data_IF_976005568470
#
_entry.id   IF_976005568470
#
_cell.length_a   1.000
_cell.length_b   1.000
_cell.length_c   1.000
_cell.angle_alpha   90.00
_cell.angle_beta   90.00
_cell.angle_gamma   90.00
#
_symmetry.space_group_name_H-M   'P 1'
#
loop_
_entity.id
_entity.type
_entity.pdbx_description
1 polymer ?
#
# COMPACT_ATOMS: atom_id res chain seq x y z
N UNK A 1 6.30 6.59 -8.94
CA UNK A 1 6.90 4.70 -8.48
C UNK A 1 6.75 4.44 -7.00
N UNK A 2 7.84 5.25 -6.15
CA UNK A 2 8.24 5.39 -4.97
C UNK A 2 7.29 6.03 -4.61
N UNK A 3 6.89 7.00 -4.56
CA UNK A 3 5.74 7.97 -3.75
C UNK A 3 4.93 7.22 -3.64
N UNK A 4 3.98 6.53 -4.74
CA UNK A 4 2.54 6.11 -4.93
C UNK A 4 3.19 4.36 -3.89
N UNK A 5 3.91 3.65 -3.60
CA UNK A 5 4.13 2.51 -2.82
C UNK A 5 4.42 2.98 -1.63
N UNK A 6 5.19 4.03 -1.48
CA UNK A 6 5.08 4.21 -0.11
C UNK A 6 3.63 4.96 0.75
N UNK A 7 2.98 5.98 0.17
CA UNK A 7 1.62 6.10 0.31
C UNK A 7 1.33 4.73 0.51
N UNK A 8 0.81 3.73 -0.62
CA UNK A 8 0.38 2.62 0.39
C UNK A 8 0.68 1.69 0.77
N UNK A 9 1.90 1.99 1.30
CA UNK A 9 2.84 1.23 2.60
C UNK A 9 2.16 1.98 3.56
N UNK A 10 1.58 2.98 3.99
CA UNK A 10 0.34 3.26 5.08
C UNK A 10 -0.68 2.62 5.91
N UNK A 11 -1.42 1.93 4.64
CA UNK A 11 -2.28 0.76 4.69
C UNK A 11 -1.74 -0.81 4.78
N UNK A 12 -0.64 -1.28 4.94
CA UNK A 12 -0.02 -2.47 5.01
C UNK A 12 0.51 -2.74 6.27
N UNK A 13 -0.38 -3.89 6.99
CA UNK A 13 0.48 -4.14 8.12
C UNK A 13 1.44 -4.73 8.47
N UNK A 14 2.15 -4.11 9.42
CA UNK A 14 3.98 -4.10 9.79
C UNK A 14 3.70 -5.59 10.65
N UNK A 15 2.62 -5.53 11.40
CA UNK A 15 2.30 -6.91 12.78
C UNK A 15 1.98 -7.82 12.80
N UNK A 16 1.07 -7.90 11.71
CA UNK A 16 -0.14 -8.75 11.99
C UNK A 16 0.63 -9.87 11.52
N UNK A 17 -0.60 -10.88 12.01
CA UNK A 17 0.19 -12.56 11.76
C UNK A 17 -0.50 -13.22 10.72
N UNK A 18 -1.20 -12.51 9.91
CA UNK A 18 -2.03 -12.88 8.62
C UNK A 18 -0.56 -12.20 7.15
N UNK A 19 0.27 -12.93 6.95
CA UNK A 19 1.33 -12.80 5.70
C UNK A 19 0.08 -11.59 4.41
N UNK A 20 -0.29 -11.90 4.23
CA UNK A 20 -1.14 -11.29 2.89
C UNK A 20 -1.20 -9.50 3.02
N UNK A 21 -1.96 -9.30 4.61
CA UNK A 21 -2.23 -7.75 5.25
C UNK A 21 -0.37 -7.43 5.10
N UNK A 22 0.90 -7.74 4.82
CA UNK A 22 2.28 -7.56 4.85
C UNK A 22 2.94 -7.08 3.09
N UNK A 23 1.71 -7.03 2.48
CA UNK A 23 1.68 -7.56 0.83
C UNK A 23 1.39 -6.26 -0.05
N UNK A 24 1.51 -5.97 -0.74
CA UNK A 24 1.28 -4.92 -1.74
C UNK A 24 0.03 -5.86 -2.91
N UNK A 25 -1.04 -5.77 -3.07
CA UNK A 25 -1.76 -6.35 -4.44
C UNK A 25 -1.31 -4.97 -5.82
N UNK A 26 -0.84 -5.72 -6.64
CA UNK A 26 -0.56 -4.74 -7.71
C UNK A 26 -1.08 -5.68 -8.92
N UNK A 27 -2.12 -5.02 -9.46
CA UNK A 27 -3.28 -5.59 -10.49
C UNK A 27 -3.29 -4.49 -11.43
N UNK A 28 -3.43 -4.35 -12.87
CA UNK A 28 -3.66 -3.82 -13.64
C UNK A 28 -2.55 -2.42 -13.66
N UNK A 29 -1.62 -2.34 -13.07
CA UNK A 29 -0.65 -1.07 -12.92
C UNK A 29 -1.46 -0.13 -11.50
N UNK A 30 -1.81 -0.62 -10.41
CA UNK A 30 -2.87 -0.31 -9.40
C UNK A 30 -1.76 -0.96 -8.45
N UNK A 31 -1.19 -0.38 -7.28
CA UNK A 31 -0.67 -1.00 -6.33
C UNK A 31 -1.72 -0.59 -4.93
N UNK A 32 -2.61 -1.61 -4.53
CA UNK A 32 -3.34 -1.74 -3.02
C UNK A 32 -2.72 -2.31 -1.71
N UNK A 33 -2.73 -1.42 -0.77
CA UNK A 33 -2.60 -1.90 0.36
C UNK A 33 -4.26 -2.00 1.53
N UNK A 34 -3.38 -2.88 2.10
CA UNK A 34 -4.85 -3.27 3.11
C UNK A 34 -4.23 -3.58 4.60
N UNK A 35 -4.46 -3.63 5.78
CA UNK A 35 -4.18 -3.72 7.58
C UNK A 35 -5.65 -4.54 7.64
N UNK A 36 -6.73 -4.67 6.93
CA UNK A 36 -7.71 -5.41 7.77
C UNK A 36 -8.89 -4.14 7.71
N UNK A 37 -8.75 -3.14 7.84
CA UNK A 37 -9.48 -2.02 8.51
C UNK A 37 -9.30 -0.34 7.28
N UNK A 38 -8.25 -0.31 7.06
CA UNK A 38 -7.76 0.58 5.90
C UNK A 38 -7.23 0.02 4.54
N UNK A 39 -7.83 0.64 3.58
CA UNK A 39 -7.55 0.24 2.22
C UNK A 39 -6.92 1.30 1.44
N UNK A 40 -6.01 1.31 1.29
CA UNK A 40 -4.93 2.59 0.41
C UNK A 40 -4.71 2.10 -1.28
N UNK A 41 -4.90 2.90 -2.01
CA UNK A 41 -4.92 2.21 -3.57
C UNK A 41 -4.21 3.61 -4.49
N UNK A 42 -3.29 3.68 -5.41
CA UNK A 42 -2.00 3.97 -6.14
C UNK A 42 -1.72 3.73 -7.10
N UNK A 43 -2.05 4.15 -8.65
CA UNK A 43 -1.72 4.04 -9.62
C UNK A 43 0.05 3.96 -9.41
N UNK A 44 0.96 2.70 -9.98
CA UNK A 44 1.81 2.64 -10.16
C UNK A 44 2.08 2.06 -11.77
N UNK A 45 3.36 2.58 -12.22
CA UNK A 45 4.15 2.41 -13.49
C UNK A 45 4.73 1.07 -13.48
N UNK A 46 3.98 -0.04 -13.62
CA UNK A 46 4.06 -1.85 -13.39
C UNK A 46 3.62 -2.08 -14.45
N UNK A 47 3.84 -3.50 -15.10
CA UNK A 47 3.07 -3.60 -16.05
C UNK A 47 2.94 -5.43 -15.64
N UNK A 48 3.31 -5.93 -14.72
CA UNK A 48 3.08 -6.89 -13.91
C UNK A 48 2.10 -7.12 -12.80
N UNK A 49 1.18 -8.10 -12.74
CA UNK A 49 0.05 -8.26 -11.79
C UNK A 49 1.06 -9.26 -10.66
N UNK A 50 0.99 -9.10 -9.31
CA UNK A 50 2.09 -9.29 -8.47
C UNK A 50 1.64 -9.22 -6.99
N UNK A 51 1.79 -10.13 -5.48
CA UNK A 51 1.48 -9.44 -4.63
C UNK A 51 2.85 -9.35 -3.72
N UNK A 52 3.80 -8.71 -3.75
CA UNK A 52 5.24 -8.76 -2.94
C UNK A 52 5.14 -8.41 -2.32
N UNK A 53 6.23 -8.44 -1.11
CA UNK A 53 5.89 -7.91 0.41
C UNK A 53 6.21 -6.82 0.12
N UNK A 54 5.53 -5.68 0.65
CA UNK A 54 5.67 -4.41 1.07
C UNK A 54 6.94 -3.63 1.13
N UNK A 55 7.00 -3.89 2.27
CA UNK A 55 8.78 -3.41 3.30
C UNK A 55 9.48 -3.71 2.29
N UNK A 56 10.15 -5.03 1.69
CA UNK A 56 10.81 -5.40 1.19
C UNK A 56 10.89 -4.50 -0.45
N UNK A 57 9.92 -4.77 -1.49
CA UNK A 57 9.57 -3.58 -2.67
C UNK A 57 10.10 -1.98 -2.25
N UNK A 58 9.82 -1.31 -1.45
CA UNK A 58 9.64 -0.16 -0.76
C UNK A 58 11.47 0.29 -0.95
N UNK A 59 12.17 -1.14 0.34
CA UNK A 59 13.47 -1.02 0.22
C UNK A 59 14.36 -0.89 -0.81
N UNK A 60 13.87 -1.57 -1.52
CA UNK A 60 14.65 -2.38 -2.74
C UNK A 60 14.19 -1.01 -3.98
N UNK A 61 13.59 -0.24 -3.84
CA UNK A 61 13.27 0.55 -4.93
C UNK A 61 13.94 1.98 -4.32
N UNK A 62 14.35 2.02 -3.16
CA UNK A 62 15.06 3.01 -2.58
C UNK A 62 16.39 2.78 -2.45
N UNK A 63 16.81 1.79 -2.95
CA UNK A 63 17.83 1.44 -3.40
C UNK A 63 18.53 1.68 -4.61
N UNK A 64 17.51 1.73 -5.56
CA UNK A 64 18.06 2.28 -7.50
C UNK A 64 18.24 3.41 -6.94
N UNK A 65 19.15 3.68 -7.77
CA UNK A 65 19.74 5.11 -8.70
C UNK A 65 19.39 5.49 -10.24
N UNK A 66 18.75 4.30 -10.48
CA UNK A 66 18.58 4.29 -11.67
C UNK A 66 17.54 4.05 -12.19
N UNK A 67 17.10 3.57 -13.93
CA UNK A 67 16.28 3.02 -14.32
C UNK A 67 15.65 1.72 -13.54
N UNK A 68 14.57 1.22 -13.25
CA UNK A 68 14.15 -0.26 -12.82
C UNK A 68 13.49 -0.62 -13.40
N UNK A 69 13.76 -1.93 -13.55
CA UNK A 69 13.50 -2.96 -14.13
C UNK A 69 12.49 -4.38 -13.58
N UNK A 70 11.46 -4.55 -13.69
CA UNK A 70 10.69 -5.14 -12.27
C UNK A 70 10.40 -6.85 -13.55
N UNK A 71 10.63 -7.89 -13.06
CA UNK A 71 9.99 -8.85 -13.75
C UNK A 71 9.73 -9.56 -12.57
N UNK A 72 8.54 -10.61 -12.73
CA UNK A 72 8.25 -11.35 -12.25
C UNK A 72 8.69 -12.71 -12.60
N UNK A 73 9.85 -13.67 -11.78
CA UNK A 73 9.90 -15.04 -11.78
C UNK A 73 9.25 -16.36 -12.04
N UNK A 74 9.59 -17.11 -12.49
CA UNK A 74 8.80 -18.53 -12.20
C UNK A 74 8.41 -19.08 -10.93
N UNK A 75 9.36 -18.66 -9.98
CA UNK A 75 9.53 -18.66 -8.62
C UNK A 75 8.46 -17.92 -8.03
N UNK A 76 7.89 -17.31 -7.92
CA UNK A 76 6.83 -15.92 -7.86
C UNK A 76 7.34 -14.97 -7.20
N UNK A 77 8.78 -14.50 -7.40
CA UNK A 77 9.08 -13.50 -6.68
C UNK A 77 9.70 -12.41 -7.58
N UNK A 78 9.90 -11.26 -7.32
CA UNK A 78 9.86 -10.00 -7.89
C UNK A 78 11.12 -9.73 -8.07
N UNK A 79 11.82 -9.76 -9.64
CA UNK A 79 13.39 -9.23 -9.32
C UNK A 79 13.42 -7.93 -9.58
N UNK A 80 13.71 -7.80 -8.89
CA UNK A 80 14.42 -5.53 -8.87
C UNK A 80 15.87 -5.08 -9.63
N UNK A 81 15.39 -4.66 -10.93
CA UNK A 81 16.93 -4.33 -11.07
C UNK A 81 17.38 -3.02 -11.49
N UNK A 82 18.70 -2.48 -11.18
CA UNK A 82 18.77 -1.40 -11.26
C UNK A 82 20.19 -0.94 -11.32
N UNK A 83 21.27 -0.70 -12.56
CA UNK A 83 22.22 -0.67 -12.93
C UNK A 83 22.86 -2.59 -12.36
N UNK A 84 23.94 -2.07 -11.80
CA UNK A 84 24.55 -3.20 -11.04
C UNK A 84 23.26 -4.02 -9.80
N UNK A 85 22.62 -2.76 -9.29
CA UNK A 85 21.86 -3.66 -7.90
C UNK A 85 20.65 -4.89 -8.91
N UNK A 86 20.63 -5.83 -8.09
CA UNK A 86 19.99 -6.70 -7.87
C UNK A 86 19.33 -7.24 -6.98
N UNK A 87 18.46 -7.73 -7.00
CA UNK A 87 17.38 -8.55 -5.71
C UNK A 87 15.54 -8.68 -6.09
N UNK A 88 15.60 -9.90 -4.90
CA UNK A 88 14.73 -10.51 -5.11
C UNK A 88 13.47 -10.40 -4.45
N UNK A 89 12.47 -9.98 -4.44
CA UNK A 89 11.18 -9.80 -3.56
C UNK A 89 10.49 -10.65 -3.48
N UNK A 90 10.26 -11.69 -2.89
CA UNK A 90 9.33 -12.28 -2.10
C UNK A 90 7.68 -12.04 -2.71
N UNK A 91 6.79 -12.83 -3.40
CA UNK A 91 5.18 -12.60 -3.56
C UNK A 91 4.58 -13.52 -3.06
N UNK A 92 3.92 -13.26 -2.58
CA UNK A 92 2.32 -14.01 -2.39
C UNK A 92 1.34 -14.30 -3.86
N UNK A 93 0.72 -15.52 -3.23
CA UNK A 93 -0.34 -15.91 -4.67
C UNK A 93 -1.47 -14.38 -4.48
N UNK A 94 -1.72 -13.80 -5.73
CA UNK A 94 -2.51 -12.93 -5.86
C UNK A 94 -4.17 -13.70 -5.68
N UNK A 95 -4.59 -15.16 -5.98
CA UNK A 95 -5.87 -15.74 -5.88
C UNK A 95 -5.97 -15.63 -3.94
N UNK A 96 -6.98 -15.54 -4.18
CA UNK A 96 -7.69 -15.49 -2.49
C UNK A 96 -6.86 -14.29 -1.61
N UNK A 97 -6.17 -13.55 -2.12
CA UNK A 97 -6.38 -11.96 -1.31
C UNK A 97 -7.54 -11.08 -1.08
N UNK A 98 -7.82 -10.55 -0.42
CA UNK A 98 -9.23 -9.70 -0.14
C UNK A 98 -8.94 -8.51 -1.21
N UNK A 99 -9.88 -8.83 -1.96
CA UNK A 99 -10.33 -7.42 -2.80
C UNK A 99 -11.04 -6.20 -2.51
N UNK A 100 -10.94 -4.98 -2.58
CA UNK A 100 -11.46 -4.03 -1.34
C UNK A 100 -11.61 -3.39 -2.39
N UNK A 101 -12.86 -3.33 -2.50
CA UNK A 101 -13.36 -1.93 -3.41
C UNK A 101 -14.62 -1.31 -2.37
N UNK A 102 -14.27 0.14 -2.74
CA UNK A 102 -15.49 0.89 -2.24
C UNK A 102 -16.72 0.48 -2.40
N UNK A 103 -17.36 0.84 -1.47
CA UNK A 103 -19.35 0.45 -2.03
C UNK A 103 -19.75 2.14 -1.29
N UNK A 104 -20.36 2.46 -2.29
CA UNK A 104 -21.16 3.75 -2.18
C UNK A 104 -20.78 4.64 -3.43
N UNK A 105 -21.15 6.29 -3.29
CA UNK A 105 -20.94 7.00 -4.54
C UNK A 105 -19.64 8.08 -3.78
N UNK A 106 -18.80 7.99 -5.14
CA UNK A 106 -18.23 9.27 -5.01
C UNK A 106 -18.49 10.28 -3.94
N UNK A 107 -17.62 11.06 -3.07
CA UNK A 107 -18.02 12.41 -2.26
C UNK A 107 -16.72 13.16 -2.82
N UNK A 108 -16.91 14.49 -3.50
CA UNK A 108 -15.97 15.50 -3.43
C UNK A 108 -15.91 15.91 -2.57
N UNK A 109 -14.70 15.80 -1.81
CA UNK A 109 -14.01 16.53 -0.85
C UNK A 109 -12.63 17.68 -1.24
N UNK A 110 -12.53 18.89 -0.69
CA UNK A 110 -11.66 19.66 -0.65
C UNK A 110 -10.81 18.81 -0.15
N UNK A 111 -9.93 18.58 -0.48
CA UNK A 111 -8.39 18.23 0.46
C UNK A 111 -7.63 19.27 0.54
N UNK A 112 -7.58 20.82 0.81
CA UNK A 112 -6.72 21.44 1.36
C UNK A 112 -7.84 22.20 2.32
N UNK A 113 -8.95 22.14 2.14
CA UNK A 113 -9.19 22.70 3.90
C UNK A 113 -9.54 21.60 4.58
N UNK A 114 -9.77 20.14 4.32
CA UNK A 114 -9.51 18.95 4.67
C UNK A 114 -8.14 18.79 5.98
N UNK A 115 -7.12 18.90 4.87
CA UNK A 115 -5.98 19.21 5.66
C UNK A 115 -5.53 20.31 6.35
N UNK A 116 -6.13 21.14 6.18
CA UNK A 116 -5.97 22.49 7.21
C UNK A 116 -6.67 22.20 8.35
N UNK A 117 -8.00 21.23 8.33
CA UNK A 117 -8.99 21.05 9.76
C UNK A 117 -8.13 19.64 10.16
N UNK A 118 -8.24 19.05 9.96
CA UNK A 118 -7.67 18.08 10.56
C UNK A 118 -6.72 17.78 11.66
N UNK A 119 -6.18 18.93 11.30
CA UNK A 119 -4.42 18.74 12.68
C UNK A 119 -5.39 19.49 13.70
N UNK A 120 -6.12 20.32 13.73
CA UNK A 120 -7.13 21.09 14.75
C UNK A 120 -7.94 20.18 15.25
N UNK A 121 -8.91 19.27 14.71
CA UNK A 121 -9.87 18.57 15.03
C UNK A 121 -9.46 17.12 15.36
N UNK A 122 -8.17 16.71 15.51
CA UNK A 122 -7.62 15.36 16.08
C UNK A 122 -7.17 15.34 17.69
N UNK A 123 -6.61 16.64 18.05
CA UNK A 123 -6.44 16.59 19.69
C UNK A 123 -7.77 16.76 20.44
N UNK A 124 -8.81 16.81 19.82
CA UNK A 124 -9.96 16.40 20.67
C UNK A 124 -10.96 14.53 20.38
N UNK A 125 -10.25 14.33 19.00
CA UNK A 125 -10.73 12.85 19.02
C UNK A 125 -10.71 12.14 20.31
N UNK A 126 -11.38 11.14 20.59
CA UNK A 126 -11.56 10.17 21.76
C UNK A 126 -11.12 8.79 21.66
N UNK A 127 -10.34 8.50 22.47
CA UNK A 127 -9.75 6.96 22.22
C UNK A 127 -10.35 6.20 23.46
N UNK A 128 -11.86 5.83 23.67
CA UNK A 128 -12.22 5.28 24.56
C UNK A 128 -13.28 4.07 23.89
N UNK A 129 -13.00 3.14 23.82
CA UNK A 129 -13.70 1.79 22.90
C UNK A 129 -14.61 2.10 23.21
N UNK A 130 -15.56 2.16 24.45
CA UNK A 130 -16.95 2.29 25.01
C UNK A 130 -17.80 3.32 24.02
N UNK A 131 -16.69 4.34 23.48
CA UNK A 131 -17.51 5.34 23.31
C UNK A 131 -16.95 5.61 21.76
N UNK A 132 -17.46 4.87 20.85
CA UNK A 132 -17.06 4.52 19.76
C UNK A 132 -17.02 6.25 18.62
N UNK A 133 -18.22 6.75 18.90
CA UNK A 133 -19.04 8.23 18.46
C UNK A 133 -18.21 9.35 18.63
N UNK A 134 -16.64 8.75 19.73
CA UNK A 134 -16.20 10.44 20.14
C UNK A 134 -14.60 9.90 19.28
N UNK A 135 -14.31 8.62 19.05
CA UNK A 135 -13.46 8.27 17.94
C UNK A 135 -12.97 8.47 16.57
N UNK A 136 -13.66 9.60 16.02
CA UNK A 136 -13.71 9.89 14.65
C UNK A 136 -14.22 11.40 14.50
N UNK A 137 -13.93 11.78 13.55
CA UNK A 137 -13.61 13.23 12.87
C UNK A 137 -15.05 13.49 11.73
#
# INVERSE_FOLDING_TARGET
>A
MLSSLKFVQGAVSTKHFIPELKHFTIVDGVATGFNGTLALSSPVDLSVDCAPKAAQLVKAIEQCSDTVSLQLTKANRLRVLSGPFKVFVDCVELEGLPEQRPEGDDVPIDGEALMEALPKLLPFVGSDASRPWSNGV
#
